data_IF_013842390355
#
_entry.id   IF_013842390355
#
_cell.length_a   1.000
_cell.length_b   1.000
_cell.length_c   1.000
_cell.angle_alpha   90.00
_cell.angle_beta   90.00
_cell.angle_gamma   90.00
#
_symmetry.space_group_name_H-M   'P 1'
#
loop_
_entity.id
_entity.type
_entity.pdbx_description
1 polymer ?
#
# COMPACT_ATOMS: atom_id res chain seq x y z
N UNK A 1 -38.92 -12.39 -3.16
CA UNK A 1 -38.59 -13.71 -4.21
C UNK A 1 -39.12 -12.97 -5.50
N UNK A 2 -38.10 -12.52 -5.91
CA UNK A 2 -38.22 -12.09 -7.62
C UNK A 2 -37.93 -13.33 -8.84
N UNK A 3 -38.80 -13.68 -9.74
CA UNK A 3 -39.30 -14.75 -10.33
C UNK A 3 -38.47 -14.49 -11.56
N UNK A 4 -36.85 -15.63 -11.62
CA UNK A 4 -36.47 -15.69 -12.75
C UNK A 4 -36.96 -15.64 -14.15
N UNK A 5 -36.49 -14.77 -14.96
CA UNK A 5 -37.02 -14.73 -16.67
C UNK A 5 -37.01 -16.29 -16.92
N UNK A 6 -37.56 -17.18 -18.16
CA UNK A 6 -37.19 -18.03 -18.82
C UNK A 6 -36.08 -17.50 -20.04
N UNK A 7 -35.12 -18.52 -20.23
CA UNK A 7 -34.44 -18.27 -21.59
C UNK A 7 -35.33 -18.46 -23.11
N UNK A 8 -34.57 -17.37 -24.11
CA UNK A 8 -35.37 -17.31 -24.74
C UNK A 8 -34.71 -18.64 -26.27
N UNK A 9 -35.72 -19.56 -26.38
CA UNK A 9 -35.21 -21.09 -27.21
C UNK A 9 -35.01 -20.10 -28.21
N UNK A 10 -33.62 -20.48 -28.60
CA UNK A 10 -32.91 -20.46 -30.48
C UNK A 10 -33.41 -21.28 -31.13
N UNK A 11 -33.50 -20.11 -32.63
CA UNK A 11 -33.85 -21.05 -33.59
C UNK A 11 -33.16 -21.59 -34.61
N UNK A 12 -34.01 -23.11 -34.76
CA UNK A 12 -33.35 -24.45 -35.19
C UNK A 12 -33.12 -23.47 -37.27
N UNK A 13 -31.95 -23.74 -37.34
CA UNK A 13 -32.14 -23.47 -39.05
C UNK A 13 -32.90 -24.56 -39.84
N UNK A 14 -33.26 -24.18 -40.80
CA UNK A 14 -34.33 -25.18 -41.75
C UNK A 14 -33.00 -25.87 -42.90
N UNK A 15 -33.27 -27.27 -42.54
CA UNK A 15 -33.27 -28.00 -43.82
C UNK A 15 -32.92 -27.23 -45.26
N UNK A 16 -31.82 -27.23 -45.74
CA UNK A 16 -32.18 -27.23 -47.26
C UNK A 16 -32.47 -28.30 -47.72
N UNK A 17 -33.73 -28.63 -48.72
CA UNK A 17 -34.04 -29.95 -49.37
C UNK A 17 -32.72 -29.87 -50.30
N UNK A 18 -32.54 -31.08 -50.83
CA UNK A 18 -31.53 -31.28 -52.02
C UNK A 18 -32.88 -31.58 -53.41
N UNK A 19 -32.60 -31.20 -54.19
CA UNK A 19 -32.94 -31.38 -55.36
C UNK A 19 -32.09 -32.62 -56.28
N UNK A 20 -32.78 -33.01 -56.81
CA UNK A 20 -32.14 -34.19 -57.52
C UNK A 20 -31.97 -33.99 -58.83
N UNK A 21 -30.59 -34.04 -59.47
CA UNK A 21 -31.11 -33.72 -61.22
C UNK A 21 -32.09 -34.55 -61.67
N UNK A 22 -32.52 -33.67 -62.77
CA UNK A 22 -33.07 -34.53 -64.14
C UNK A 22 -32.61 -33.52 -65.43
N UNK A 23 -32.28 -35.02 -66.18
CA UNK A 23 -32.28 -35.29 -67.51
C UNK A 23 -31.21 -33.65 -68.29
N UNK A 24 -29.74 -34.74 -69.22
CA UNK A 24 -29.75 -34.73 -69.80
C UNK A 24 -28.44 -35.35 -70.52
N UNK A 25 -29.18 -36.85 -71.60
CA UNK A 25 -28.42 -37.97 -71.83
C UNK A 25 -27.93 -37.06 -72.89
N UNK A 26 -26.49 -37.56 -73.48
CA UNK A 26 -26.17 -37.55 -74.79
C UNK A 26 -24.68 -38.72 -74.82
N UNK A 27 -25.27 -39.64 -75.24
CA UNK A 27 -24.12 -41.21 -75.08
C UNK A 27 -23.65 -40.84 -76.57
N UNK A 28 -22.36 -40.71 -76.39
CA UNK A 28 -21.74 -41.50 -77.76
C UNK A 28 -20.66 -42.42 -77.27
N UNK A 29 -20.29 -43.23 -77.39
CA UNK A 29 -19.23 -44.68 -77.47
C UNK A 29 -18.02 -44.41 -78.10
N UNK A 30 -16.83 -44.43 -77.98
CA UNK A 30 -15.57 -45.45 -78.70
C UNK A 30 -14.79 -45.89 -77.60
N UNK A 31 -14.22 -47.13 -77.62
CA UNK A 31 -12.98 -47.64 -78.34
C UNK A 31 -12.31 -48.67 -76.75
N UNK A 32 -12.83 -49.67 -76.48
CA UNK A 32 -12.05 -50.73 -75.75
C UNK A 32 -10.40 -50.97 -76.78
N UNK A 33 -9.55 -50.85 -75.69
CA UNK A 33 -8.35 -51.90 -76.13
C UNK A 33 -7.17 -52.14 -74.66
N UNK A 34 -6.92 -52.83 -74.01
CA UNK A 34 -6.22 -53.76 -73.74
C UNK A 34 -5.04 -53.46 -73.79
N UNK A 35 -4.00 -53.48 -72.86
CA UNK A 35 -2.29 -53.34 -73.11
C UNK A 35 -0.99 -53.06 -71.99
N UNK A 36 -0.56 -53.89 -71.46
CA UNK A 36 0.24 -53.43 -70.19
C UNK A 36 1.95 -53.71 -71.03
N UNK A 37 2.25 -52.36 -70.51
CA UNK A 37 3.48 -51.98 -70.84
C UNK A 37 4.69 -51.10 -70.28
N UNK A 38 4.62 -51.18 -68.69
CA UNK A 38 6.46 -51.64 -68.63
C UNK A 38 6.56 -49.81 -67.96
N UNK A 39 6.71 -49.47 -66.50
CA UNK A 39 7.31 -48.71 -66.08
C UNK A 39 8.60 -47.93 -66.74
N UNK A 40 7.75 -46.94 -67.44
CA UNK A 40 8.53 -45.50 -67.90
C UNK A 40 8.59 -44.47 -66.88
N UNK A 41 9.40 -43.74 -66.19
CA UNK A 41 9.28 -42.36 -65.71
C UNK A 41 8.72 -41.37 -66.56
N UNK A 42 7.59 -40.89 -66.75
CA UNK A 42 7.33 -40.04 -67.98
C UNK A 42 8.18 -38.75 -67.16
N UNK A 43 8.98 -38.23 -68.18
CA UNK A 43 9.36 -37.30 -67.78
C UNK A 43 8.45 -36.08 -68.02
N UNK A 44 8.48 -35.07 -67.58
CA UNK A 44 8.07 -34.09 -66.89
C UNK A 44 7.16 -33.28 -68.17
N UNK A 45 6.53 -32.24 -67.43
CA UNK A 45 5.40 -30.87 -67.76
C UNK A 45 4.09 -31.25 -66.76
N UNK A 46 3.16 -32.46 -66.26
CA UNK A 46 1.64 -33.07 -65.81
C UNK A 46 1.93 -32.75 -64.56
N UNK A 47 3.08 -33.19 -63.34
CA UNK A 47 2.72 -32.55 -61.83
C UNK A 47 2.70 -31.41 -61.70
N UNK A 48 2.48 -29.92 -62.64
CA UNK A 48 1.59 -28.88 -62.60
C UNK A 48 0.53 -29.04 -62.64
N UNK A 49 -0.58 -29.93 -63.50
CA UNK A 49 -1.52 -29.96 -63.18
C UNK A 49 -2.36 -30.45 -61.94
N UNK A 50 -1.93 -31.16 -60.82
CA UNK A 50 -2.01 -31.25 -60.00
C UNK A 50 -2.62 -29.52 -58.61
N UNK A 51 -3.91 -29.28 -59.55
CA UNK A 51 -4.62 -28.20 -59.23
C UNK A 51 -4.43 -28.13 -58.25
N UNK A 52 -4.02 -27.59 -57.36
CA UNK A 52 -4.17 -27.02 -55.57
C UNK A 52 -5.10 -26.29 -55.61
N UNK A 53 -5.80 -26.30 -54.93
CA UNK A 53 -7.19 -25.43 -54.80
C UNK A 53 -6.53 -23.87 -54.36
N UNK A 54 -7.11 -23.02 -55.22
CA UNK A 54 -6.67 -21.29 -55.18
C UNK A 54 -6.81 -20.93 -53.66
N UNK A 55 -7.02 -21.84 -52.67
CA UNK A 55 -7.22 -21.35 -51.14
C UNK A 55 -5.88 -22.17 -50.34
N UNK A 56 -5.10 -22.70 -51.04
CA UNK A 56 -4.04 -23.24 -50.99
C UNK A 56 -2.89 -23.25 -51.31
N UNK A 57 -2.60 -22.25 -52.27
CA UNK A 57 -2.16 -21.38 -53.47
C UNK A 57 -2.01 -19.92 -52.28
N UNK A 58 -3.19 -19.72 -51.86
CA UNK A 58 -3.40 -18.47 -51.19
C UNK A 58 -2.44 -18.54 -49.31
N UNK A 59 -2.47 -19.76 -49.20
CA UNK A 59 -1.89 -20.12 -47.92
C UNK A 59 -0.62 -20.24 -48.04
N UNK A 60 0.19 -20.64 -49.33
CA UNK A 60 1.51 -21.31 -49.42
C UNK A 60 2.30 -19.76 -49.46
N UNK A 61 1.70 -19.15 -50.03
CA UNK A 61 2.27 -17.50 -50.61
C UNK A 61 2.05 -16.92 -49.40
N UNK A 62 1.12 -17.10 -48.70
CA UNK A 62 1.02 -16.51 -47.06
C UNK A 62 2.03 -16.54 -46.31
N UNK A 63 2.24 -17.84 -46.36
CA UNK A 63 3.60 -18.95 -45.26
C UNK A 63 4.76 -18.22 -45.45
N UNK A 64 5.29 -17.93 -46.97
CA UNK A 64 6.28 -17.75 -47.69
C UNK A 64 6.61 -16.22 -47.83
N UNK A 65 5.70 -15.30 -47.68
CA UNK A 65 5.81 -13.97 -47.42
C UNK A 65 5.97 -13.52 -46.12
N UNK A 66 6.18 -14.20 -45.17
CA UNK A 66 6.37 -14.42 -43.87
C UNK A 66 5.36 -12.88 -43.07
N UNK A 67 4.17 -13.31 -43.49
CA UNK A 67 3.10 -12.15 -42.97
C UNK A 67 2.29 -13.31 -41.85
N UNK A 68 2.79 -13.59 -40.83
CA UNK A 68 2.20 -13.46 -39.37
C UNK A 68 0.89 -12.76 -39.32
N UNK A 69 -0.55 -13.18 -39.70
CA UNK A 69 -1.45 -12.09 -39.29
C UNK A 69 -1.51 -12.80 -37.87
N UNK A 70 -1.07 -11.61 -36.94
CA UNK A 70 -1.06 -11.49 -35.73
C UNK A 70 -2.47 -11.00 -35.76
N UNK A 71 -3.57 -12.33 -35.01
CA UNK A 71 -5.05 -12.24 -34.97
C UNK A 71 -4.79 -11.09 -34.02
N UNK A 72 -5.12 -9.74 -34.30
CA UNK A 72 -5.33 -8.90 -33.41
C UNK A 72 -6.73 -8.89 -32.80
N UNK A 73 -6.43 -9.29 -31.05
CA UNK A 73 -7.81 -9.45 -30.14
C UNK A 73 -8.47 -8.41 -30.67
N UNK A 74 -9.58 -8.07 -30.61
CA UNK A 74 -10.69 -7.14 -30.70
C UNK A 74 -10.67 -6.88 -29.45
N UNK A 75 -9.55 -5.51 -28.80
CA UNK A 75 -10.09 -4.82 -27.20
C UNK A 75 -11.29 -4.14 -27.51
N UNK A 76 -12.22 -4.50 -26.45
CA UNK A 76 -13.22 -4.33 -26.34
C UNK A 76 -13.32 -2.50 -26.16
N UNK A 77 -13.54 -1.76 -27.48
CA UNK A 77 -13.25 -0.10 -26.95
C UNK A 77 -14.49 0.22 -26.71
N UNK A 78 -14.97 0.33 -25.54
CA UNK A 78 -15.85 0.88 -24.58
C UNK A 78 -15.12 1.36 -23.67
N UNK A 79 -14.31 2.32 -23.22
CA UNK A 79 -13.75 3.31 -22.61
C UNK A 79 -13.94 4.62 -23.44
N UNK A 80 -15.13 4.93 -22.92
CA UNK A 80 -15.22 6.41 -22.94
C UNK A 80 -13.94 7.46 -22.35
N UNK A 81 -12.70 7.20 -23.66
CA UNK A 81 -12.06 7.78 -22.95
C UNK A 81 -12.66 9.56 -22.67
N UNK A 82 -13.11 10.41 -22.14
CA UNK A 82 -13.01 11.36 -21.74
C UNK A 82 -11.77 12.01 -21.91
N UNK A 83 -11.75 12.55 -23.07
CA UNK A 83 -10.77 13.64 -23.88
C UNK A 83 -10.75 14.80 -22.66
N UNK A 84 -10.46 14.96 -21.61
CA UNK A 84 -10.14 16.13 -20.95
C UNK A 84 -9.47 17.09 -21.82
N UNK A 85 -9.60 17.52 -22.67
CA UNK A 85 -8.69 18.04 -24.00
C UNK A 85 -9.66 18.80 -23.98
N UNK A 86 -9.15 20.13 -23.27
CA UNK A 86 -9.06 21.55 -23.28
C UNK A 86 -10.31 22.62 -24.19
N UNK A 87 -11.99 21.90 -23.52
CA UNK A 87 -12.56 23.10 -23.59
C UNK A 87 -12.10 23.94 -22.84
N UNK A 88 -12.20 25.03 -22.91
CA UNK A 88 -12.61 26.15 -22.39
C UNK A 88 -14.31 26.37 -22.68
N UNK A 89 -15.00 26.22 -21.49
CA UNK A 89 -16.08 26.95 -21.31
C UNK A 89 -16.55 28.30 -21.26
N UNK A 90 -17.48 28.98 -22.15
CA UNK A 90 -17.96 30.29 -22.10
C UNK A 90 -17.69 30.87 -20.65
N UNK A 91 -17.45 31.89 -20.40
CA UNK A 91 -16.66 32.48 -19.39
C UNK A 91 -15.54 31.95 -18.40
N UNK A 92 -14.95 30.96 -18.92
CA UNK A 92 -13.60 31.01 -18.20
C UNK A 92 -12.67 31.54 -18.56
N UNK A 93 -12.37 32.32 -17.34
CA UNK A 93 -10.14 33.01 -18.32
C UNK A 93 -9.21 32.31 -18.21
N UNK A 94 -8.89 30.63 -17.78
CA UNK A 94 -8.03 30.14 -17.53
C UNK A 94 -8.70 28.70 -18.00
N UNK A 95 -7.89 27.98 -18.74
CA UNK A 95 -7.78 26.42 -19.28
C UNK A 95 -8.08 25.33 -17.80
N UNK A 96 -8.93 24.41 -18.13
CA UNK A 96 -9.43 23.44 -17.16
C UNK A 96 -8.06 22.40 -16.93
N UNK A 97 -7.68 22.98 -15.37
CA UNK A 97 -6.42 21.66 -14.98
C UNK A 97 -6.92 20.75 -14.80
N UNK A 98 -5.65 19.94 -15.39
CA UNK A 98 -5.94 18.27 -15.38
C UNK A 98 -5.83 17.78 -14.06
N UNK A 99 -6.90 17.66 -13.63
CA UNK A 99 -7.24 16.52 -12.40
C UNK A 99 -7.18 15.30 -12.18
N UNK A 100 -6.12 14.66 -11.22
CA UNK A 100 -6.13 13.33 -10.94
C UNK A 100 -7.35 12.75 -11.20
N UNK A 101 -7.55 11.54 -11.56
CA UNK A 101 -8.79 10.43 -11.15
C UNK A 101 -8.66 10.06 -10.70
N UNK A 102 -10.31 10.27 -9.64
CA UNK A 102 -9.72 9.55 -8.57
C UNK A 102 -10.62 7.98 -8.64
N UNK A 103 -9.61 7.58 -8.52
CA UNK A 103 -10.19 5.65 -8.35
C UNK A 103 -9.99 5.00 -6.98
N UNK A 104 -10.91 4.30 -6.05
CA UNK A 104 -10.54 3.65 -5.10
C UNK A 104 -9.49 2.53 -5.41
N UNK A 105 -8.31 2.77 -4.24
CA UNK A 105 -7.45 1.57 -4.52
C UNK A 105 -7.92 -0.05 -4.22
N UNK A 106 -7.47 -1.20 -4.90
CA UNK A 106 -7.81 -2.51 -4.79
C UNK A 106 -8.28 -2.86 -2.99
N UNK A 107 -7.16 -2.24 -1.81
CA UNK A 107 -7.28 -2.44 -0.52
C UNK A 107 -7.65 -1.48 0.40
N UNK A 108 -8.22 0.09 -0.60
CA UNK A 108 -8.73 0.95 0.32
C UNK A 108 -10.07 0.86 0.75
N UNK A 109 -10.29 1.04 2.19
CA UNK A 109 -11.60 1.22 2.47
C UNK A 109 -12.13 2.70 2.06
N UNK A 110 -13.78 2.69 2.20
CA UNK A 110 -14.32 3.85 1.55
C UNK A 110 -14.30 5.24 2.27
N UNK A 111 -14.08 5.17 3.70
CA UNK A 111 -13.91 6.20 4.27
C UNK A 111 -12.41 6.82 3.86
N UNK A 112 -10.92 6.18 3.66
CA UNK A 112 -10.05 6.32 3.35
C UNK A 112 -10.05 7.16 1.99
N UNK A 113 -10.62 6.48 0.88
CA UNK A 113 -10.64 6.82 -0.10
C UNK A 113 -11.44 8.09 -0.57
N UNK A 114 -12.39 8.65 0.44
CA UNK A 114 -12.95 9.47 0.53
C UNK A 114 -12.40 10.62 1.02
N UNK A 115 -11.22 10.40 2.30
CA UNK A 115 -10.81 11.56 2.73
C UNK A 115 -9.26 11.89 1.89
N UNK A 116 -9.10 10.91 1.04
CA UNK A 116 -8.15 10.94 -0.03
C UNK A 116 -8.39 12.23 -0.94
N UNK A 117 -9.72 12.16 -1.39
CA UNK A 117 -10.21 12.86 -2.09
C UNK A 117 -10.94 14.25 -1.18
N UNK A 118 -11.19 14.36 -0.65
CA UNK A 118 -11.19 15.16 0.63
C UNK A 118 -10.10 16.05 0.65
N UNK A 119 -8.93 15.21 0.72
CA UNK A 119 -7.46 16.08 0.88
C UNK A 119 -6.91 16.56 -0.54
N UNK A 120 -7.51 16.16 -1.45
CA UNK A 120 -6.82 16.61 -2.87
C UNK A 120 -7.96 17.47 -3.47
N UNK A 121 -8.99 17.52 -3.42
CA UNK A 121 -10.11 18.81 -3.85
C UNK A 121 -9.99 19.92 -2.67
N UNK A 122 -9.08 20.10 -1.26
CA UNK A 122 -8.55 21.06 -0.61
C UNK A 122 -7.21 21.62 -1.08
N UNK A 123 -6.86 20.70 -0.82
CA UNK A 123 -5.61 21.25 -1.87
C UNK A 123 -5.37 21.57 -3.52
N UNK A 124 -6.33 21.40 -4.33
CA UNK A 124 -6.94 22.23 -5.54
C UNK A 124 -7.00 23.35 -5.35
N UNK A 125 -8.54 23.62 -4.37
CA UNK A 125 -8.90 24.65 -3.98
C UNK A 125 -8.49 25.92 -3.48
N UNK A 126 -7.20 25.04 -2.25
CA UNK A 126 -6.19 26.41 -1.71
C UNK A 126 -5.44 27.01 -3.24
N UNK A 127 -4.65 25.80 -3.61
CA UNK A 127 -4.24 26.21 -4.97
C UNK A 127 -4.57 27.22 -5.75
N UNK A 128 -5.91 27.15 -5.79
CA UNK A 128 -6.63 28.06 -7.08
C UNK A 128 -6.87 29.49 -6.23
N UNK A 129 -6.91 29.65 -4.94
CA UNK A 129 -7.04 30.27 -4.16
C UNK A 129 -5.91 31.37 -4.43
N UNK A 130 -4.45 30.69 -3.81
CA UNK A 130 -2.78 31.42 -4.08
C UNK A 130 -3.16 32.50 -5.26
N UNK A 131 -3.12 31.09 -6.07
CA UNK A 131 -3.15 31.41 -8.29
C UNK A 131 -3.54 33.10 -8.25
N UNK A 132 -5.09 33.34 -7.85
CA UNK A 132 -6.13 34.53 -7.58
C UNK A 132 -5.48 35.73 -7.21
N UNK A 133 -4.97 34.94 -5.92
CA UNK A 133 -4.68 36.47 -4.86
C UNK A 133 -3.21 36.85 -5.05
N UNK A 134 -1.88 35.91 -5.91
CA UNK A 134 -0.44 36.00 -6.35
C UNK A 134 -0.72 36.83 -7.59
N UNK A 135 -1.63 36.29 -8.42
CA UNK A 135 -1.74 36.38 -10.09
C UNK A 135 -0.34 35.68 -10.11
N UNK A 136 -0.21 34.53 -9.94
CA UNK A 136 1.32 33.34 -10.41
C UNK A 136 0.20 32.58 -10.66
N UNK A 137 0.87 32.11 -11.95
CA UNK A 137 0.32 30.41 -12.59
C UNK A 137 1.33 29.01 -11.64
N UNK A 138 0.68 28.68 -10.78
CA UNK A 138 1.39 27.22 -10.31
C UNK A 138 1.76 26.24 -10.88
N UNK A 139 0.80 26.21 -12.06
CA UNK A 139 0.71 24.61 -12.50
C UNK A 139 2.48 24.42 -13.44
N UNK A 140 3.28 24.91 -13.14
CA UNK A 140 4.23 25.07 -14.08
C UNK A 140 5.20 24.40 -12.62
N UNK A 141 5.07 24.65 -11.59
CA UNK A 141 5.66 24.10 -10.43
C UNK A 141 5.60 22.68 -10.11
N UNK A 142 4.78 22.37 -10.53
CA UNK A 142 4.18 20.71 -10.34
C UNK A 142 5.22 19.57 -11.34
N UNK A 143 5.35 20.21 -12.64
CA UNK A 143 6.08 19.42 -13.10
C UNK A 143 8.15 19.47 -12.96
N UNK A 144 8.05 18.51 -12.56
CA UNK A 144 9.66 18.52 -12.19
C UNK A 144 10.30 18.49 -13.14
N UNK A 145 10.48 18.73 -14.05
CA UNK A 145 11.28 18.73 -15.03
C UNK A 145 11.29 20.20 -15.42
N UNK A 146 10.67 21.01 -15.14
CA UNK A 146 10.25 22.74 -14.84
C UNK A 146 11.18 23.30 -14.10
N UNK A 147 11.39 22.28 -12.96
CA UNK A 147 12.39 22.96 -11.58
C UNK A 147 13.74 23.13 -11.89
N UNK A 148 14.29 22.53 -12.83
CA UNK A 148 15.67 23.18 -13.88
C UNK A 148 16.05 24.48 -13.35
N UNK A 149 14.87 25.33 -13.48
CA UNK A 149 15.40 27.01 -13.20
C UNK A 149 15.39 27.60 -11.87
N UNK A 150 15.83 26.72 -11.39
CA UNK A 150 16.64 27.22 -9.50
C UNK A 150 18.04 27.48 -10.18
N UNK A 151 17.88 28.53 -10.55
CA UNK A 151 19.55 29.32 -10.01
C UNK A 151 19.87 28.38 -9.18
N UNK A 152 21.44 27.57 -9.66
CA UNK A 152 22.03 26.72 -8.67
C UNK A 152 22.63 28.03 -7.44
N UNK A 153 22.66 27.36 -6.10
CA UNK A 153 22.89 28.08 -5.24
C UNK A 153 24.45 28.45 -5.47
N UNK A 154 24.58 29.61 -5.38
CA UNK A 154 26.42 29.90 -5.35
C UNK A 154 26.94 29.02 -4.87
N UNK A 155 28.06 28.57 -4.72
CA UNK A 155 28.81 27.19 -4.42
C UNK A 155 29.00 27.98 -3.03
N UNK A 156 29.35 28.77 -2.54
CA UNK A 156 29.29 29.95 -1.23
C UNK A 156 28.29 29.59 -0.45
N UNK A 157 26.84 29.77 -0.82
CA UNK A 157 25.78 29.35 -0.05
C UNK A 157 25.43 27.49 0.80
N UNK A 158 25.89 27.03 -0.53
CA UNK A 158 26.18 25.72 -0.25
C UNK A 158 27.08 24.97 0.90
N UNK A 159 28.25 25.52 0.23
CA UNK A 159 29.73 25.27 1.61
C UNK A 159 28.45 25.50 3.10
N UNK A 160 28.37 26.87 2.94
CA UNK A 160 27.60 27.77 4.34
C UNK A 160 26.65 26.23 4.88
N UNK A 161 26.02 25.94 3.86
CA UNK A 161 25.07 24.99 4.47
C UNK A 161 25.13 23.87 5.20
N UNK A 162 26.53 23.34 3.98
CA UNK A 162 27.19 22.03 4.77
C UNK A 162 27.96 22.46 6.45
N UNK A 163 28.55 23.34 6.14
CA UNK A 163 29.27 23.86 7.07
C UNK A 163 28.16 23.87 8.90
N UNK A 164 26.96 24.37 8.28
CA UNK A 164 25.94 24.74 9.52
C UNK A 164 25.63 23.14 9.64
N UNK A 165 25.51 22.18 8.33
CA UNK A 165 24.63 20.98 8.95
C UNK A 165 25.79 20.09 10.00
N UNK A 166 26.87 20.46 9.55
CA UNK A 166 28.47 19.78 9.90
C UNK A 166 28.44 20.06 12.02
N UNK A 167 28.49 21.33 11.86
CA UNK A 167 28.42 21.98 13.29
C UNK A 167 27.20 21.52 14.05
N UNK A 168 26.35 21.70 13.57
CA UNK A 168 24.71 21.08 14.15
C UNK A 168 25.28 19.49 15.03
N UNK A 169 25.51 19.07 14.22
CA UNK A 169 26.30 17.63 14.42
C UNK A 169 27.59 17.24 15.38
N UNK A 170 28.26 17.96 15.09
CA UNK A 170 29.71 18.29 16.15
C UNK A 170 28.68 18.84 17.65
N UNK A 171 27.85 19.68 17.71
CA UNK A 171 27.47 19.90 18.95
C UNK A 171 26.31 18.92 19.67
N UNK A 172 25.55 18.18 18.94
CA UNK A 172 25.21 17.14 19.04
C UNK A 172 25.88 15.85 19.80
N UNK A 173 26.81 15.74 18.84
CA UNK A 173 27.94 14.85 19.80
C UNK A 173 28.35 15.30 20.66
N UNK A 174 28.96 16.34 20.93
CA UNK A 174 29.88 16.82 22.26
C UNK A 174 28.48 16.99 23.40
N UNK A 175 27.28 17.46 22.98
CA UNK A 175 26.40 17.14 24.19
C UNK A 175 26.11 15.99 24.34
N UNK A 176 25.95 15.07 23.64
CA UNK A 176 25.96 13.34 24.08
C UNK A 176 27.46 12.54 24.93
N UNK A 177 28.14 13.50 24.47
CA UNK A 177 29.76 13.00 25.38
C UNK A 177 29.61 13.50 26.22
N UNK A 178 29.32 14.79 26.99
CA UNK A 178 29.38 15.78 28.31
C UNK A 178 28.18 15.20 29.27
N UNK A 179 26.83 14.47 28.30
CA UNK A 179 25.56 13.48 28.63
C UNK A 179 26.49 12.16 29.48
N UNK A 180 27.67 11.67 28.64
CA UNK A 180 27.98 10.83 29.00
C UNK A 180 29.30 10.45 30.28
N UNK A 181 30.39 11.29 29.86
CA UNK A 181 30.80 11.89 31.33
C UNK A 181 31.10 12.78 32.13
N UNK A 182 29.13 13.16 32.33
CA UNK A 182 29.21 14.27 33.39
C UNK A 182 28.52 12.72 34.42
N UNK A 183 29.24 12.64 35.51
CA UNK A 183 29.45 11.70 36.73
C UNK A 183 29.23 12.55 37.62
N UNK A 184 28.60 13.78 37.94
CA UNK A 184 28.06 14.75 39.13
C UNK A 184 26.84 14.04 39.68
N UNK A 185 26.01 13.18 38.92
CA UNK A 185 24.64 12.72 39.48
C UNK A 185 25.14 11.20 40.00
N UNK A 186 26.67 10.82 40.14
CA UNK A 186 26.67 9.37 40.42
C UNK A 186 27.76 9.50 41.52
N UNK A 187 28.06 10.50 41.92
CA UNK A 187 28.76 11.00 43.11
C UNK A 187 27.59 11.21 44.71
N UNK A 188 28.24 9.53 45.55
CA UNK A 188 27.54 9.20 47.03
C UNK A 188 27.63 10.31 47.74
N UNK A 189 27.38 11.62 48.48
CA UNK A 189 27.79 11.60 49.54
C UNK A 189 27.67 11.40 50.86
N UNK A 190 28.91 10.68 51.46
CA UNK A 190 28.80 10.09 52.63
C UNK A 190 29.44 10.94 53.93
N UNK A 191 28.44 10.91 54.79
CA UNK A 191 29.51 11.91 55.75
C UNK A 191 30.28 10.92 57.11
N UNK A 192 30.90 11.67 57.49
CA UNK A 192 32.13 10.80 58.49
C UNK A 192 31.94 10.37 59.67
N UNK A 193 31.65 9.14 59.43
CA UNK A 193 31.14 8.48 60.92
C UNK A 193 29.93 7.10 60.34
N UNK A 194 29.86 7.25 59.02
CA UNK A 194 29.10 6.01 58.29
C UNK A 194 29.65 5.72 57.67
N UNK A 195 29.75 3.74 58.21
CA UNK A 195 30.50 2.44 57.40
C UNK A 195 29.55 2.38 56.39
N UNK A 196 30.46 2.49 55.33
CA UNK A 196 29.84 1.90 53.82
C UNK A 196 29.33 0.58 54.03
N UNK A 197 28.26 0.42 53.95
CA UNK A 197 27.74 -0.89 53.33
C UNK A 197 29.01 -2.06 52.39
N UNK A 198 29.49 -3.00 52.80
CA UNK A 198 29.77 -3.35 51.56
C UNK A 198 29.19 -4.14 51.06
N UNK A 199 29.86 -3.56 49.65
CA UNK A 199 29.46 -3.65 48.22
C UNK A 199 28.52 -5.03 47.88
N UNK A 200 27.26 -4.99 47.32
CA UNK A 200 26.15 -5.70 47.14
C UNK A 200 27.17 -7.31 46.70
N UNK A 201 27.33 -8.25 47.14
CA UNK A 201 28.33 -9.47 46.05
C UNK A 201 27.14 -9.82 45.11
N UNK A 202 27.81 -9.95 43.37
CA UNK A 202 27.00 -10.18 42.75
C UNK A 202 26.63 -11.40 42.78
N UNK A 203 25.54 -12.22 43.33
CA UNK A 203 24.80 -13.15 43.63
C UNK A 203 24.14 -13.80 42.18
N UNK A 204 24.41 -12.94 40.73
CA UNK A 204 24.23 -13.99 39.49
C UNK A 204 25.03 -14.52 38.97
N UNK A 205 25.26 -15.76 38.43
CA UNK A 205 26.20 -16.51 38.38
C UNK A 205 26.44 -16.11 36.53
N UNK A 206 27.01 -16.54 35.44
CA UNK A 206 27.32 -15.64 34.79
C UNK A 206 26.92 -16.72 33.74
N UNK A 207 26.33 -16.02 31.98
CA UNK A 207 25.41 -16.58 31.50
C UNK A 207 25.39 -17.80 30.54
N UNK A 208 26.78 -18.40 31.23
CA UNK A 208 27.54 -19.58 30.34
C UNK A 208 27.61 -20.51 32.01
N UNK A 209 27.64 -20.02 33.03
CA UNK A 209 28.03 -20.97 34.19
C UNK A 209 26.62 -22.24 34.54
N UNK A 210 27.06 -24.05 33.88
CA UNK A 210 26.60 -24.84 34.32
C UNK A 210 25.49 -24.53 35.58
N UNK A 211 23.88 -24.93 35.70
CA UNK A 211 22.93 -24.78 36.59
C UNK A 211 22.46 -26.45 37.17
N UNK A 212 23.12 -26.40 37.84
CA UNK A 212 22.50 -27.70 38.40
C UNK A 212 20.98 -27.42 38.98
N UNK A 213 20.25 -28.32 38.41
CA UNK A 213 18.49 -28.42 38.93
C UNK A 213 17.65 -27.41 38.61
N UNK A 214 16.22 -27.50 38.65
CA UNK A 214 14.69 -26.55 38.08
C UNK A 214 15.32 -25.33 37.92
N UNK A 215 16.28 -24.63 38.20
CA UNK A 215 16.03 -23.41 37.79
C UNK A 215 16.27 -23.00 36.56
N UNK A 216 15.54 -22.92 35.47
CA UNK A 216 15.42 -23.34 34.39
C UNK A 216 16.00 -21.40 33.62
N UNK A 217 16.73 -21.28 33.03
CA UNK A 217 17.21 -20.35 32.74
C UNK A 217 16.53 -19.42 31.65
N UNK A 218 16.39 -17.98 31.85
CA UNK A 218 15.31 -17.39 31.85
C UNK A 218 15.24 -17.18 29.51
N UNK A 219 13.67 -17.74 29.16
CA UNK A 219 14.04 -17.92 27.76
C UNK A 219 14.36 -19.22 27.76
N UNK A 220 14.78 -20.09 27.92
CA UNK A 220 14.15 -21.85 28.34
C UNK A 220 13.82 -22.84 28.72
N UNK A 221 12.91 -21.78 29.69
CA UNK A 221 11.45 -22.68 30.22
C UNK A 221 10.88 -23.62 29.28
N UNK A 222 10.03 -24.41 29.71
CA UNK A 222 9.27 -24.87 29.08
C UNK A 222 8.34 -24.29 28.90
N UNK A 223 7.96 -24.21 27.59
CA UNK A 223 6.45 -23.29 27.69
C UNK A 223 5.56 -23.72 28.42
N UNK A 224 4.13 -23.27 29.08
CA UNK A 224 3.04 -24.01 29.62
C UNK A 224 2.43 -24.48 28.67
N UNK A 225 2.35 -24.40 27.44
CA UNK A 225 1.61 -25.07 26.22
C UNK A 225 2.24 -26.56 25.97
N UNK A 226 3.59 -26.66 26.44
CA UNK A 226 4.51 -27.94 25.90
C UNK A 226 3.86 -28.61 27.23
N UNK A 227 3.44 -28.69 28.53
CA UNK A 227 3.21 -29.45 29.79
C UNK A 227 1.71 -29.56 29.35
N UNK A 228 0.82 -28.49 28.98
CA UNK A 228 -0.26 -28.72 28.07
C UNK A 228 -0.64 -29.69 27.34
N UNK A 229 0.29 -29.79 26.55
CA UNK A 229 0.09 -30.87 25.20
C UNK A 229 0.49 -32.28 25.79
N UNK A 230 1.58 -32.05 26.31
CA UNK A 230 2.40 -33.26 26.77
C UNK A 230 1.82 -34.11 28.29
N UNK A 231 0.86 -32.89 28.79
CA UNK A 231 -0.12 -33.86 29.22
C UNK A 231 -1.55 -34.65 28.83
N UNK A 232 -1.74 -34.50 27.82
CA UNK A 232 -2.33 -35.42 27.31
C UNK A 232 -1.97 -37.02 26.80
N UNK A 233 -1.01 -36.95 27.17
CA UNK A 233 -0.29 -38.26 26.80
C UNK A 233 0.39 -39.11 27.88
N UNK A 234 0.01 -38.78 29.18
CA UNK A 234 0.58 -39.46 30.38
C UNK A 234 -0.67 -38.90 31.89
N UNK A 235 -1.40 -40.02 31.74
CA UNK A 235 -1.79 -39.45 33.15
C UNK A 235 -1.02 -40.99 33.89
N UNK A 236 -0.51 -40.26 34.64
CA UNK A 236 0.34 -41.20 35.99
C UNK A 236 0.82 -39.90 36.88
N UNK A 237 -0.01 -39.50 38.08
CA UNK A 237 0.26 -39.22 39.56
C UNK A 237 0.51 -38.14 39.82
N UNK A 238 0.12 -37.90 41.30
CA UNK A 238 0.85 -36.84 42.17
C UNK A 238 0.55 -35.48 42.24
N UNK A 239 -0.75 -35.11 42.88
CA UNK A 239 -0.94 -34.39 44.01
C UNK A 239 0.08 -32.90 44.27
N UNK A 240 -0.61 -31.84 45.03
CA UNK A 240 -0.46 -30.65 45.79
C UNK A 240 0.66 -29.90 45.40
N UNK A 241 0.23 -28.53 45.56
CA UNK A 241 0.32 -27.73 46.57
C UNK A 241 0.43 -25.93 46.82
N UNK A 242 -0.28 -25.26 47.53
CA UNK A 242 -1.05 -24.77 47.74
C UNK A 242 0.27 -22.75 47.41
N UNK A 243 -0.13 -21.66 46.88
CA UNK A 243 -0.12 -20.64 47.43
C UNK A 243 -0.03 -19.36 46.60
N UNK A 244 -0.55 -17.92 46.67
CA UNK A 244 -0.75 -16.83 45.70
C UNK A 244 0.34 -16.07 45.88
N UNK A 245 0.82 -15.83 44.52
CA UNK A 245 1.57 -14.50 44.47
C UNK A 245 0.79 -13.54 44.73
N UNK A 246 0.88 -12.20 45.10
CA UNK A 246 0.69 -11.18 44.67
C UNK A 246 1.12 -10.32 43.43
N UNK A 247 -0.19 -9.83 42.73
CA UNK A 247 0.00 -9.37 41.27
C UNK A 247 0.43 -7.84 41.72
N UNK A 248 1.47 -7.65 40.97
CA UNK A 248 1.63 -6.34 41.04
C UNK A 248 0.75 -5.80 39.46
N UNK A 249 0.10 -5.14 39.87
CA UNK A 249 -1.15 -4.00 38.89
C UNK A 249 0.02 -3.97 37.39
N UNK A 250 -0.58 -4.75 36.46
CA UNK A 250 0.00 -4.25 35.15
C UNK A 250 -1.18 -3.57 34.77
N UNK A 251 -1.04 -2.56 33.91
CA UNK A 251 -1.99 -1.90 33.31
C UNK A 251 -2.66 -2.87 32.35
N UNK A 252 -4.05 -3.08 32.28
CA UNK A 252 -4.99 -2.95 31.76
C UNK A 252 -4.99 -3.08 30.09
N UNK A 253 -4.89 -3.91 29.27
CA UNK A 253 -4.98 -3.20 27.72
C UNK A 253 -6.20 -2.83 27.52
N UNK A 254 -5.99 -2.27 26.35
CA UNK A 254 -7.08 -1.12 25.65
C UNK A 254 -8.31 -1.32 25.59
N UNK A 255 -8.63 -2.80 25.85
CA UNK A 255 -10.06 -3.49 25.73
C UNK A 255 -10.83 -3.51 27.38
N UNK A 256 -10.26 -3.36 28.12
CA UNK A 256 -10.68 -3.90 29.99
C UNK A 256 -11.46 -2.21 30.33
N UNK A 257 -11.37 -1.57 30.25
CA UNK A 257 -11.68 0.13 30.23
C UNK A 257 -13.07 0.22 30.40
N UNK A 258 -13.80 0.19 31.95
CA UNK A 258 -15.23 1.33 31.81
C UNK A 258 -15.25 2.63 31.23
N UNK A 259 -16.41 2.67 30.30
CA UNK A 259 -16.57 4.19 30.42
C UNK A 259 -16.69 5.09 31.25
N UNK A 260 -15.65 6.02 31.13
CA UNK A 260 -15.65 7.29 32.20
C UNK A 260 -14.59 7.61 33.18
N UNK A 261 -13.52 6.14 32.78
CA UNK A 261 -12.13 5.90 33.67
C UNK A 261 -11.11 6.97 33.34
N UNK A 262 -10.65 7.70 34.06
CA UNK A 262 -9.51 8.88 33.18
C UNK A 262 -7.79 8.45 33.44
N UNK A 263 -6.94 8.48 32.51
CA UNK A 263 -6.10 7.68 32.61
C UNK A 263 -4.79 8.71 32.77
N UNK A 264 -3.89 8.71 33.87
CA UNK A 264 -2.77 8.98 34.07
C UNK A 264 -2.21 9.78 32.74
N UNK A 265 -1.66 10.70 32.52
CA UNK A 265 -1.20 11.47 31.18
C UNK A 265 -0.25 10.29 30.60
N UNK A 266 0.81 10.32 31.12
CA UNK A 266 2.06 9.49 30.43
C UNK A 266 1.17 7.75 30.02
N UNK A 267 0.24 7.60 30.58
CA UNK A 267 -0.55 6.49 29.96
C UNK A 267 -0.97 6.36 28.57
N UNK A 268 -1.48 7.89 28.11
CA UNK A 268 -2.28 8.08 26.91
C UNK A 268 -1.70 8.04 25.70
N UNK A 269 -1.89 7.38 25.15
CA UNK A 269 -1.28 7.91 23.69
C UNK A 269 -0.59 9.14 23.01
N UNK A 270 0.28 9.26 22.33
CA UNK A 270 0.85 10.36 21.55
C UNK A 270 0.07 11.40 21.38
N UNK A 271 -1.16 10.86 20.30
CA UNK A 271 -2.24 11.90 20.11
C UNK A 271 -3.15 12.23 20.59
N UNK A 272 -3.66 11.46 22.01
CA UNK A 272 -4.57 11.68 22.95
C UNK A 272 -3.76 12.51 23.86
N UNK A 273 -2.74 12.48 24.22
CA UNK A 273 -1.83 13.39 25.03
C UNK A 273 -2.19 14.88 24.54
N UNK A 274 -1.30 14.96 23.08
CA UNK A 274 -1.77 16.66 22.50
C UNK A 274 -3.09 17.08 22.68
N UNK A 275 -4.70 15.92 21.79
CA UNK A 275 -5.70 16.78 22.75
C UNK A 275 -6.39 17.22 23.84
N UNK A 276 -5.48 16.50 24.66
CA UNK A 276 -5.74 16.67 26.18
C UNK A 276 -4.95 18.06 26.67
N UNK A 277 -3.97 18.21 26.29
CA UNK A 277 -2.91 18.91 26.32
C UNK A 277 -3.30 20.63 26.21
N UNK A 278 -3.78 19.97 25.06
CA UNK A 278 -4.23 21.79 23.73
C UNK A 278 -5.86 22.03 24.89
N UNK A 279 -6.98 21.03 24.72
CA UNK A 279 -8.05 21.37 25.96
C UNK A 279 -7.87 21.84 27.19
N UNK A 280 -6.59 21.44 27.88
CA UNK A 280 -6.41 21.81 29.15
C UNK A 280 -5.63 23.53 29.12
N UNK A 281 -4.89 23.82 27.69
CA UNK A 281 -4.65 25.01 27.64
C UNK A 281 -5.98 25.73 27.13
N UNK A 282 -6.41 25.38 26.62
CA UNK A 282 -7.79 26.68 25.85
C UNK A 282 -8.55 26.52 27.03
N UNK A 283 -9.22 25.83 28.50
CA UNK A 283 -9.66 26.15 28.97
C UNK A 283 -9.25 27.36 30.56
N UNK A 284 -7.87 26.75 30.01
CA UNK A 284 -7.23 27.85 31.53
C UNK A 284 -6.85 29.37 30.62
N UNK A 285 -7.05 29.18 29.32
CA UNK A 285 -7.11 31.11 28.27
C UNK A 285 -8.43 31.01 29.25
N UNK A 286 -9.24 30.68 28.72
CA UNK A 286 -10.87 31.21 28.77
C UNK A 286 -11.05 31.21 30.59
N UNK A 287 -10.31 30.43 31.59
CA UNK A 287 -10.15 31.13 32.65
C UNK A 287 -9.68 32.41 33.52
N UNK A 288 -8.73 32.56 32.83
CA UNK A 288 -7.55 34.31 32.96
C UNK A 288 -8.45 35.40 32.01
N UNK A 289 -9.24 34.96 30.91
CA UNK A 289 -10.11 35.74 30.48
C UNK A 289 -11.39 36.38 30.93
N UNK A 290 -11.80 35.54 31.62
CA UNK A 290 -12.93 35.46 32.46
C UNK A 290 -12.54 36.58 33.87
N UNK A 291 -11.11 35.93 34.25
CA UNK A 291 -10.83 36.10 35.42
C UNK A 291 -10.57 37.94 35.42
N UNK A 292 -9.86 38.11 34.35
CA UNK A 292 -9.21 39.35 33.86
C UNK A 292 -10.76 40.36 34.02
N UNK A 293 -11.63 40.17 33.12
CA UNK A 293 -12.95 40.69 32.83
C UNK A 293 -13.49 40.55 34.40
N UNK A 294 -13.49 39.89 35.20
CA UNK A 294 -14.43 40.07 37.00
C UNK A 294 -13.19 41.24 37.19
N UNK A 295 -11.77 41.49 37.12
CA UNK A 295 -11.27 42.57 38.19
C UNK A 295 -11.58 43.50 36.94
N UNK A 296 -11.89 43.37 35.84
CA UNK A 296 -12.01 45.01 35.15
C UNK A 296 -13.37 45.34 35.32
N UNK A 297 -14.46 44.71 35.80
CA UNK A 297 -15.93 44.86 36.12
C UNK A 297 -16.10 45.57 37.36
N UNK A 298 -14.86 44.84 38.29
CA UNK A 298 -14.50 45.61 39.78
C UNK A 298 -14.06 46.79 39.92
N UNK A 299 -12.86 46.96 39.33
CA UNK A 299 -12.01 48.25 38.75
C UNK A 299 -13.19 49.39 38.33
N UNK A 300 -14.00 48.96 37.67
CA UNK A 300 -14.98 49.86 36.77
C UNK A 300 -16.09 50.56 37.82
N UNK A 301 -16.07 49.90 39.23
CA UNK A 301 -16.89 50.25 40.36
C UNK A 301 -17.00 51.21 41.51
N UNK A 302 -15.62 51.32 41.46
CA UNK A 302 -15.04 52.33 42.21
C UNK A 302 -14.38 53.88 41.80
#
# INVERSE_FOLDING_TARGET
MGKLGKPQKSKKHKKLKKTFDSSAEQDLEFGLKRGKAQNLPVEDEELDMQHVPRKWKDILHAKDSGVEKKRKKKNKKNKLHLDQSQQMLPGMTRPLQKVPRFVQGKFEKDGNFMRRVEMETHRVIQRAQLEVKYKVDLTDVQNPNNLKNKRPKSERKKQKSRDKKKRKLDAQKDKKLDRLTDFSSLKDHVAFGEVAMEPPTLTAKPRMAEMDGDKARPGKKSLLLKSLLDGSQSKTGSEETTEPIVHVAVPKSHGDRKPGQTLKRKYLSPAQRQITDFQRQRAIDLYRDMRDRKYAQNNVKT
#
